data_IF_228319564749
#
_entry.id   IF_228319564749
#
_cell.length_a   1.000
_cell.length_b   1.000
_cell.length_c   1.000
_cell.angle_alpha   90.00
_cell.angle_beta   90.00
_cell.angle_gamma   90.00
#
_symmetry.space_group_name_H-M   'P 1'
#
loop_
_entity.id
_entity.type
_entity.pdbx_description
1 polymer ?
#
# COMPACT_ATOMS: atom_id res chain seq x y z
N UNK A 1 13.43 1.06 16.41
CA UNK A 1 13.92 1.08 17.61
C UNK A 1 12.61 -0.72 18.30
N UNK A 2 13.53 -1.44 17.84
CA UNK A 2 12.60 -2.53 17.49
C UNK A 2 12.98 -3.72 18.44
N UNK A 3 13.77 -3.85 19.39
CA UNK A 3 13.77 -5.11 20.12
C UNK A 3 13.28 -4.82 21.52
N UNK A 4 12.40 -3.89 21.97
CA UNK A 4 12.67 -3.55 22.98
C UNK A 4 10.72 -3.41 23.33
N UNK A 5 10.07 -2.83 22.36
CA UNK A 5 8.73 -3.44 21.76
C UNK A 5 8.27 -4.80 21.32
N UNK A 6 8.57 -5.64 20.19
CA UNK A 6 8.35 -6.92 20.24
C UNK A 6 8.65 -8.00 21.52
N UNK A 7 9.72 -7.72 22.26
CA UNK A 7 9.22 -8.72 23.69
C UNK A 7 8.98 -8.49 24.35
N UNK A 8 8.17 -7.47 24.85
CA UNK A 8 7.36 -7.06 25.90
C UNK A 8 6.23 -7.90 25.53
N UNK A 9 5.33 -7.58 24.58
CA UNK A 9 3.62 -7.78 24.43
C UNK A 9 3.82 -9.47 24.05
N UNK A 10 4.39 -10.39 23.75
CA UNK A 10 4.40 -11.53 23.81
C UNK A 10 4.29 -12.37 24.88
N UNK A 11 4.27 -12.07 25.96
CA UNK A 11 3.85 -12.68 27.18
C UNK A 11 3.21 -11.77 28.16
N UNK A 12 2.33 -10.51 27.41
CA UNK A 12 1.35 -9.69 28.28
C UNK A 12 0.24 -10.01 28.51
N UNK A 13 0.03 -10.11 29.90
CA UNK A 13 -1.98 -11.07 30.13
C UNK A 13 -2.67 -10.19 28.51
N UNK A 14 -2.61 -9.28 28.56
CA UNK A 14 -3.82 -8.57 27.28
C UNK A 14 -3.09 -8.31 26.05
N UNK A 15 -3.98 -7.95 25.44
CA UNK A 15 -3.23 -7.24 23.70
C UNK A 15 -3.81 -5.85 23.71
N UNK A 16 -3.20 -5.07 23.69
CA UNK A 16 -3.57 -3.55 23.70
C UNK A 16 -4.32 -3.13 22.03
N UNK A 17 -5.51 -2.12 22.20
CA UNK A 17 -5.43 -1.67 20.86
C UNK A 17 -4.85 -1.08 20.85
N UNK A 18 -3.97 -0.64 19.39
CA UNK A 18 -2.93 0.26 18.79
C UNK A 18 -3.54 1.40 18.20
N UNK A 19 -3.12 2.38 19.09
CA UNK A 19 -3.47 3.79 17.91
C UNK A 19 -1.98 4.18 16.83
N UNK A 20 -2.24 4.53 15.91
CA UNK A 20 -0.78 5.25 14.76
C UNK A 20 -1.29 6.52 14.66
N UNK A 21 -0.15 7.19 14.92
CA UNK A 21 0.46 8.58 14.72
C UNK A 21 1.16 8.88 13.17
N UNK A 22 0.36 9.33 12.13
CA UNK A 22 1.16 9.59 11.04
C UNK A 22 2.14 10.64 10.65
N UNK A 23 3.31 9.92 11.36
CA UNK A 23 4.23 10.87 11.02
C UNK A 23 5.46 10.45 9.78
N UNK A 24 5.15 9.95 9.07
CA UNK A 24 5.75 9.67 8.11
C UNK A 24 5.27 9.90 6.14
N UNK A 25 5.84 9.76 5.34
CA UNK A 25 5.24 9.73 4.16
C UNK A 25 4.45 8.40 3.29
N UNK A 26 4.49 7.43 4.39
CA UNK A 26 3.38 6.46 3.81
C UNK A 26 2.57 5.54 4.55
N UNK A 27 1.71 6.35 5.46
CA UNK A 27 0.98 6.39 6.72
C UNK A 27 -0.72 5.92 5.93
N UNK A 28 -0.22 5.04 5.50
CA UNK A 28 -1.66 4.11 4.62
C UNK A 28 -2.57 3.40 5.99
N UNK A 29 -2.04 2.60 6.92
CA UNK A 29 -2.88 2.13 8.23
C UNK A 29 -3.24 3.38 8.68
N UNK A 30 -3.11 4.51 8.77
CA UNK A 30 -3.25 6.02 9.56
C UNK A 30 -4.34 5.77 9.18
N UNK A 31 -4.40 6.55 7.27
CA UNK A 31 -5.68 6.94 6.64
C UNK A 31 -6.43 6.00 6.82
N UNK A 32 -6.96 4.46 6.30
CA UNK A 32 -7.72 3.42 6.90
C UNK A 32 -8.43 3.62 8.06
N UNK A 33 -7.57 3.70 9.52
CA UNK A 33 -7.57 4.28 10.72
C UNK A 33 -8.00 5.27 11.01
N UNK A 34 -8.63 6.18 9.85
CA UNK A 34 -9.18 7.41 9.53
C UNK A 34 -8.24 8.66 10.68
N UNK A 35 -7.02 8.42 11.07
CA UNK A 35 -6.17 9.56 11.90
C UNK A 35 -5.27 10.35 10.69
N UNK A 36 -5.70 9.89 9.39
CA UNK A 36 -5.29 11.08 8.33
C UNK A 36 -4.14 10.71 7.81
N UNK A 37 -3.58 11.67 6.87
CA UNK A 37 -2.42 11.76 5.28
C UNK A 37 -0.62 12.29 6.20
N UNK A 38 -1.04 13.34 7.73
CA UNK A 38 0.15 13.15 8.08
C UNK A 38 -0.33 14.23 9.56
N UNK A 39 0.71 13.44 10.70
CA UNK A 39 0.52 14.63 11.90
C UNK A 39 1.59 15.73 11.52
N UNK A 40 0.48 16.75 12.35
CA UNK A 40 1.01 17.88 12.46
C UNK A 40 0.97 18.83 14.13
N UNK A 41 1.74 19.01 14.48
CA UNK A 41 1.90 19.23 15.73
C UNK A 41 1.05 20.08 16.67
N UNK A 42 0.29 21.18 16.06
CA UNK A 42 -0.37 22.06 16.38
C UNK A 42 -1.71 21.46 16.79
N UNK A 43 -1.74 20.11 15.83
CA UNK A 43 -3.28 19.22 16.16
C UNK A 43 -3.22 18.19 17.28
N UNK A 44 -2.12 18.21 17.95
CA UNK A 44 -1.78 17.59 19.21
C UNK A 44 -2.84 17.27 20.54
N UNK A 45 -3.48 18.35 20.54
CA UNK A 45 -4.54 18.22 21.86
C UNK A 45 -5.69 17.58 21.22
N UNK A 46 -6.28 17.93 20.25
CA UNK A 46 -7.24 17.56 19.17
C UNK A 46 -7.23 15.79 18.66
N UNK A 47 -6.04 15.75 18.09
CA UNK A 47 -5.57 14.44 17.75
C UNK A 47 -6.05 13.19 19.37
N UNK A 48 -5.47 14.38 20.47
CA UNK A 48 -5.02 13.40 21.52
C UNK A 48 -6.85 13.50 22.45
N UNK A 49 -7.76 14.38 21.73
CA UNK A 49 -9.16 14.27 22.21
C UNK A 49 -10.03 13.01 21.07
N UNK A 50 -9.65 12.56 20.24
CA UNK A 50 -10.20 11.64 19.23
C UNK A 50 -9.95 10.56 19.72
N UNK A 51 -8.96 10.25 20.80
CA UNK A 51 -8.27 8.81 21.50
C UNK A 51 -9.72 8.73 22.41
N UNK A 52 -10.27 9.07 23.13
CA UNK A 52 -11.32 8.89 23.93
C UNK A 52 -12.47 8.87 23.45
N UNK A 53 -12.67 8.90 21.97
CA UNK A 53 -13.93 8.66 21.23
C UNK A 53 -13.61 7.72 20.09
N UNK A 54 -12.19 6.84 20.25
CA UNK A 54 -11.61 6.11 19.50
C UNK A 54 -12.88 4.53 19.40
N UNK A 55 -12.63 4.12 18.48
CA UNK A 55 -13.06 2.33 18.22
C UNK A 55 -12.28 1.92 18.07
N UNK A 56 -12.88 0.56 18.75
CA UNK A 56 -11.45 -0.82 18.49
C UNK A 56 -12.00 -1.27 17.13
N UNK A 57 -11.23 -1.36 15.97
CA UNK A 57 -11.26 -2.09 14.82
C UNK A 57 -10.49 -3.34 14.80
N UNK A 58 -10.49 -4.25 14.47
CA UNK A 58 -9.71 -5.74 14.15
C UNK A 58 -9.09 -4.86 12.86
N UNK A 59 -7.57 -5.71 12.81
CA UNK A 59 -6.70 -5.31 11.42
C UNK A 59 -5.81 -7.22 11.28
N UNK A 60 -6.22 -7.69 10.48
CA UNK A 60 -5.72 -9.32 10.08
C UNK A 60 -4.23 -8.97 9.94
N UNK A 61 -3.44 -10.12 10.06
CA UNK A 61 -2.61 -9.94 10.34
C UNK A 61 -2.11 -11.22 9.59
N UNK A 62 -1.31 -11.14 8.72
CA UNK A 62 -0.46 -12.28 7.56
C UNK A 62 0.92 -12.90 8.27
N UNK A 63 1.18 -13.92 7.68
CA UNK A 63 2.00 -14.48 8.33
C UNK A 63 2.96 -14.83 6.79
N UNK A 64 3.69 -14.44 6.58
CA UNK A 64 4.90 -14.86 5.89
C UNK A 64 5.99 -15.65 5.80
N UNK A 65 5.43 -17.05 4.76
CA UNK A 65 6.85 -17.99 5.60
C UNK A 65 7.06 -18.46 4.30
N UNK A 66 8.24 -19.33 3.86
CA UNK A 66 9.26 -19.99 3.11
C UNK A 66 10.29 -19.84 3.20
N UNK A 67 11.26 -19.40 1.85
CA UNK A 67 12.50 -18.83 1.48
C UNK A 67 12.18 -17.43 0.91
N UNK A 68 12.58 -16.46 1.90
CA UNK A 68 12.68 -15.30 1.69
C UNK A 68 14.24 -14.90 1.53
N UNK A 69 14.48 -13.49 0.57
CA UNK A 69 15.55 -13.00 0.22
C UNK A 69 16.34 -12.82 2.06
N UNK A 70 17.74 -12.86 1.66
CA UNK A 70 18.78 -12.33 3.01
C UNK A 70 18.55 -13.68 3.96
N UNK A 71 18.08 -14.83 3.39
CA UNK A 71 17.75 -16.14 4.48
C UNK A 71 16.66 -15.74 5.22
N UNK A 72 15.91 -15.50 5.16
CA UNK A 72 14.49 -15.09 5.88
C UNK A 72 13.53 -15.98 5.57
N UNK A 73 13.47 -16.95 7.25
CA UNK A 73 12.41 -17.69 6.86
C UNK A 73 10.93 -17.46 7.16
N UNK A 74 10.61 -16.33 7.90
CA UNK A 74 9.76 -15.42 7.70
C UNK A 74 9.65 -14.16 8.04
N UNK A 75 8.22 -13.35 7.79
CA UNK A 75 8.26 -12.14 8.08
C UNK A 75 6.49 -11.70 8.17
N UNK A 76 6.14 -10.95 9.09
CA UNK A 76 4.51 -10.61 9.00
C UNK A 76 4.16 -9.54 7.94
N UNK A 77 3.13 -9.64 7.27
CA UNK A 77 2.54 -8.32 6.51
C UNK A 77 0.92 -7.69 7.18
N UNK A 78 0.96 -6.46 7.07
CA UNK A 78 -0.05 -6.16 7.91
C UNK A 78 -0.71 -4.89 6.93
N UNK A 79 0.10 -4.75 5.72
CA UNK A 79 -0.60 -3.72 4.66
C UNK A 79 -0.98 -4.33 3.40
N UNK A 80 0.19 -4.67 2.97
CA UNK A 80 0.39 -5.12 1.46
C UNK A 80 2.07 -5.70 1.17
N UNK A 81 2.19 -6.25 0.11
CA UNK A 81 3.49 -6.53 -0.31
C UNK A 81 3.38 -6.19 -1.58
N UNK A 82 4.75 -6.37 -2.60
CA UNK A 82 4.66 -6.46 -3.75
C UNK A 82 6.38 -6.55 -4.29
N UNK A 83 6.08 -7.33 -5.78
CA UNK A 83 6.91 -7.61 -6.61
C UNK A 83 6.94 -6.93 -7.66
N UNK A 84 8.32 -6.73 -8.24
CA UNK A 84 8.49 -5.96 -9.78
C UNK A 84 8.85 -4.44 -9.92
N UNK A 85 8.40 -3.73 -10.51
CA UNK A 85 8.29 -2.32 -10.87
C UNK A 85 8.06 -1.43 -9.92
N UNK A 86 6.81 -1.48 -8.87
CA UNK A 86 6.96 -0.99 -7.55
C UNK A 86 7.73 -1.59 -6.28
N UNK A 87 8.14 -2.88 -6.00
CA UNK A 87 9.14 -3.06 -5.11
C UNK A 87 10.39 -2.49 -5.51
N UNK A 88 10.85 -2.31 -6.80
CA UNK A 88 11.83 -1.93 -8.05
C UNK A 88 12.19 -0.73 -7.22
N UNK A 89 10.88 0.65 -7.20
CA UNK A 89 10.95 1.46 -6.82
C UNK A 89 11.26 1.67 -5.31
N UNK A 90 10.39 1.02 -4.23
CA UNK A 90 10.76 0.65 -3.05
C UNK A 90 12.50 0.76 -2.61
N UNK A 91 12.79 -0.54 -2.93
CA UNK A 91 14.50 -0.83 -3.30
C UNK A 91 15.49 0.60 -3.33
N UNK A 92 14.87 1.67 -4.70
CA UNK A 92 15.69 2.24 -5.02
C UNK A 92 15.80 3.41 -3.90
N UNK A 93 14.00 3.85 -3.66
CA UNK A 93 13.70 4.47 -2.83
C UNK A 93 14.68 4.12 -1.45
N UNK A 94 14.87 3.40 -1.09
CA UNK A 94 15.59 2.67 0.57
C UNK A 94 16.98 3.48 -0.06
N UNK A 95 17.82 2.87 -0.98
CA UNK A 95 19.39 2.87 -1.26
C UNK A 95 19.48 4.42 -1.73
N UNK A 96 18.25 5.41 -2.36
CA UNK A 96 19.12 7.20 -2.31
C UNK A 96 18.42 7.48 -1.38
N UNK A 97 17.99 7.22 -0.30
CA UNK A 97 17.60 7.79 1.15
C UNK A 97 19.03 7.50 1.37
N UNK A 98 19.54 6.79 2.00
CA UNK A 98 20.45 6.43 2.84
C UNK A 98 21.96 6.71 2.23
N UNK A 99 21.95 6.99 0.24
CA UNK A 99 23.47 7.36 -0.14
C UNK A 99 23.15 9.01 -0.09
N UNK A 100 22.29 9.59 0.14
CA UNK A 100 21.52 10.98 -0.56
C UNK A 100 20.59 11.72 0.38
N UNK A 101 20.47 11.59 1.89
CA UNK A 101 19.62 12.00 2.64
C UNK A 101 19.07 13.24 2.13
N UNK A 102 20.04 14.13 1.79
CA UNK A 102 19.60 16.03 1.57
C UNK A 102 18.84 15.95 0.57
N UNK A 103 18.58 14.95 -0.08
CA UNK A 103 17.55 14.94 -1.56
C UNK A 103 15.83 14.96 -0.73
N UNK A 104 15.53 14.34 0.54
CA UNK A 104 14.90 13.56 1.04
C UNK A 104 14.06 14.59 2.52
N UNK A 105 14.80 15.56 2.23
CA UNK A 105 14.53 17.08 3.36
C UNK A 105 13.15 17.81 2.84
N UNK A 106 13.16 17.52 1.89
CA UNK A 106 11.71 18.41 1.31
C UNK A 106 10.40 17.59 1.07
N UNK A 107 9.54 17.64 2.27
CA UNK A 107 8.60 16.89 1.79
C UNK A 107 7.53 17.04 0.64
N UNK A 108 7.93 17.80 -0.08
CA UNK A 108 7.10 18.24 -1.44
C UNK A 108 8.10 17.37 -2.73
N UNK A 109 9.10 16.57 -2.22
CA UNK A 109 9.94 15.28 -2.75
C UNK A 109 9.44 14.39 -2.78
N UNK A 110 7.87 14.04 -2.14
CA UNK A 110 7.11 12.79 -2.30
C UNK A 110 6.76 12.71 -3.91
N UNK A 111 6.69 13.33 -4.66
CA UNK A 111 6.70 13.61 -5.82
C UNK A 111 8.18 13.37 -6.90
N UNK A 112 9.28 12.18 -5.98
CA UNK A 112 10.67 11.66 -6.96
C UNK A 112 9.74 10.71 -8.10
N UNK A 113 8.65 10.41 -8.06
CA UNK A 113 8.43 9.46 -9.29
C UNK A 113 8.50 10.19 -10.58
N UNK A 114 8.56 11.25 -10.27
CA UNK A 114 8.78 12.01 -11.60
C UNK A 114 10.79 11.67 -12.13
N UNK A 115 11.26 11.86 -10.75
CA UNK A 115 13.19 11.38 -11.24
C UNK A 115 12.91 9.88 -11.50
N UNK A 116 12.29 8.96 -10.46
CA UNK A 116 12.27 7.87 -10.82
C UNK A 116 11.77 7.23 -11.84
N UNK A 117 10.80 8.08 -12.65
CA UNK A 117 9.65 7.64 -14.07
C UNK A 117 11.35 8.23 -14.85
N UNK A 118 11.85 8.89 -14.93
CA UNK A 118 12.67 10.00 -15.71
C UNK A 118 13.77 9.13 -15.94
N UNK A 119 14.00 8.01 -15.51
CA UNK A 119 15.14 7.67 -15.58
C UNK A 119 15.49 6.29 -16.63
N UNK A 120 16.06 6.21 -17.17
CA UNK A 120 16.20 5.02 -18.42
C UNK A 120 15.99 3.61 -18.12
N UNK A 121 16.35 2.87 -16.70
CA UNK A 121 16.11 1.95 -16.26
C UNK A 121 14.53 1.88 -16.10
N UNK A 122 13.69 2.63 -15.99
CA UNK A 122 12.41 2.57 -15.70
C UNK A 122 11.64 2.68 -17.22
N UNK A 123 12.26 3.23 -18.04
CA UNK A 123 11.79 3.31 -19.72
C UNK A 123 12.01 2.07 -20.39
N UNK A 124 12.53 0.92 -19.36
CA UNK A 124 12.87 -0.28 -19.93
C UNK A 124 11.97 -1.11 -19.10
N UNK A 125 11.21 -1.53 -19.77
CA UNK A 125 10.28 -2.54 -19.41
C UNK A 125 10.65 -3.94 -19.08
N UNK A 126 11.30 -3.55 -17.29
CA UNK A 126 12.48 -4.15 -16.72
C UNK A 126 11.68 -5.63 -16.60
N UNK A 127 10.61 -6.01 -16.29
CA UNK A 127 9.32 -6.97 -15.48
C UNK A 127 8.26 -7.62 -17.00
N UNK A 128 8.64 -7.11 -17.98
CA UNK A 128 7.56 -7.43 -19.25
C UNK A 128 7.31 -8.62 -19.19
N UNK A 129 8.27 -9.52 -18.71
CA UNK A 129 7.95 -11.07 -18.66
C UNK A 129 7.35 -11.74 -17.18
N UNK A 130 6.42 -10.99 -16.37
CA UNK A 130 6.32 -11.13 -15.34
C UNK A 130 5.39 -12.07 -14.64
N UNK A 131 4.74 -12.68 -15.72
CA UNK A 131 3.71 -13.77 -16.05
C UNK A 131 4.35 -15.17 -16.33
N UNK A 132 5.31 -15.00 -17.19
CA UNK A 132 6.02 -16.00 -17.04
C UNK A 132 7.13 -16.63 -15.82
N UNK A 133 7.28 -15.83 -15.20
CA UNK A 133 8.43 -16.06 -14.52
C UNK A 133 7.97 -16.06 -12.66
N UNK A 134 6.95 -15.81 -12.33
CA UNK A 134 5.87 -15.73 -11.34
C UNK A 134 4.97 -16.36 -11.18
N UNK A 135 4.62 -17.18 -10.39
CA UNK A 135 3.77 -18.06 -10.08
C UNK A 135 3.02 -17.62 -8.54
N UNK A 136 1.79 -17.28 -9.34
CA UNK A 136 0.76 -17.13 -8.19
C UNK A 136 -0.15 -18.12 -7.32
N UNK A 137 -0.38 -18.93 -6.40
CA UNK A 137 -1.64 -19.57 -6.17
C UNK A 137 -2.20 -18.67 -5.65
N UNK A 138 -3.82 -19.19 -5.50
CA UNK A 138 -4.56 -17.95 -4.34
C UNK A 138 -5.48 -19.31 -4.26
N UNK A 139 -5.85 -19.93 -2.64
CA UNK A 139 -6.85 -20.46 -1.93
C UNK A 139 -6.27 -22.26 -2.62
N UNK A 140 -5.02 -22.57 -3.26
CA UNK A 140 -4.91 -23.90 -3.95
C UNK A 140 -5.06 -23.73 -5.45
N UNK A 141 -5.69 -22.93 -5.90
CA UNK A 141 -5.90 -22.56 -7.41
C UNK A 141 -4.56 -21.88 -8.05
N UNK A 142 -3.97 -22.39 -9.10
CA UNK A 142 -2.65 -21.95 -9.76
C UNK A 142 -3.63 -20.42 -10.36
N UNK A 143 -3.29 -19.22 -10.31
CA UNK A 143 -3.83 -17.88 -11.04
C UNK A 143 -3.08 -17.61 -11.77
N UNK A 144 -3.39 -17.43 -13.33
CA UNK A 144 -3.01 -17.37 -14.44
C UNK A 144 -2.91 -15.47 -14.41
N UNK A 145 -1.39 -15.66 -14.44
CA UNK A 145 -1.34 -14.10 -14.55
C UNK A 145 -1.64 -13.52 -16.20
N UNK A 146 -1.95 -12.16 -16.24
CA UNK A 146 -2.21 -11.12 -17.35
C UNK A 146 -1.07 -11.31 -18.39
N UNK A 147 -0.62 -11.39 -19.33
CA UNK A 147 0.47 -10.67 -20.35
C UNK A 147 1.17 -9.61 -19.82
N UNK A 148 2.22 -8.69 -20.23
CA UNK A 148 2.67 -7.74 -19.87
C UNK A 148 2.83 -7.31 -18.42
N UNK A 149 2.45 -7.49 -17.25
CA UNK A 149 2.65 -7.31 -15.92
C UNK A 149 3.89 -6.91 -15.73
N UNK A 150 4.11 -5.98 -15.09
CA UNK A 150 5.49 -5.42 -14.56
C UNK A 150 5.34 -5.82 -13.19
N UNK A 151 4.33 -5.30 -12.27
CA UNK A 151 4.15 -5.14 -11.20
C UNK A 151 3.15 -6.24 -10.44
N UNK A 152 3.02 -6.67 -9.27
CA UNK A 152 2.08 -7.64 -8.61
C UNK A 152 1.91 -6.93 -6.92
N UNK A 153 0.80 -6.84 -6.51
CA UNK A 153 0.50 -6.28 -5.14
C UNK A 153 -0.90 -7.15 -4.26
N UNK A 154 -0.08 -7.50 -3.43
CA UNK A 154 -1.05 -7.94 -2.60
C UNK A 154 -1.02 -7.15 -1.49
N UNK A 155 -2.80 -7.07 -1.17
CA UNK A 155 -3.20 -6.48 -0.57
C UNK A 155 -4.12 -7.20 1.00
N UNK A 156 -3.92 -6.21 1.77
CA UNK A 156 -4.54 -5.97 3.13
C UNK A 156 -5.51 -5.37 3.81
N UNK A 157 -5.61 -3.89 3.14
CA UNK A 157 -6.04 -2.62 3.08
C UNK A 157 -6.31 -1.76 2.33
N UNK A 158 -7.53 -1.28 1.86
CA UNK A 158 -7.85 -0.20 1.10
C UNK A 158 -7.28 1.08 0.50
N UNK A 159 -5.22 1.18 1.45
CA UNK A 159 -4.92 1.76 1.15
C UNK A 159 -3.60 1.68 0.74
N UNK A 160 -3.18 1.93 -0.75
CA UNK A 160 -1.83 1.83 -1.00
C UNK A 160 -1.47 3.03 -1.70
N UNK A 161 0.48 2.54 -1.49
CA UNK A 161 1.22 3.99 -1.64
C UNK A 161 1.09 5.54 -1.10
N UNK A 162 0.25 5.51 0.18
CA UNK A 162 0.19 7.18 0.41
C UNK A 162 -1.44 7.52 0.12
N UNK A 163 -2.16 6.25 -0.10
CA UNK A 163 -3.51 6.86 0.26
C UNK A 163 -4.71 6.09 -1.08
N UNK A 164 -4.10 5.44 -2.12
CA UNK A 164 -5.12 5.00 -3.62
C UNK A 164 -5.32 3.60 -3.40
N UNK A 165 -6.61 3.67 -3.66
CA UNK A 165 -7.27 2.47 -4.04
C UNK A 165 -6.95 1.73 -5.19
N UNK A 166 -6.18 0.91 -4.77
CA UNK A 166 -6.11 0.25 -6.10
C UNK A 166 -7.20 -0.96 -6.50
N UNK A 167 -8.43 -1.36 -5.99
CA UNK A 167 -9.40 -1.85 -5.89
C UNK A 167 -10.45 -1.78 -6.72
N UNK A 168 -10.52 -0.33 -7.32
CA UNK A 168 -11.98 0.78 -7.00
C UNK A 168 -12.05 -0.30 -7.82
N UNK A 169 -13.68 -0.45 -7.94
CA UNK A 169 -15.00 -1.41 -9.28
C UNK A 169 -15.15 -0.16 -9.76
N UNK A 170 -15.26 1.43 -9.51
CA UNK A 170 -15.71 1.89 -10.80
C UNK A 170 -14.79 2.67 -11.47
N UNK A 171 -13.49 2.34 -11.23
CA UNK A 171 -12.41 2.76 -11.96
C UNK A 171 -11.87 1.49 -12.74
N UNK A 172 -11.53 1.70 -13.99
CA UNK A 172 -10.99 1.22 -15.09
C UNK A 172 -9.93 0.80 -15.29
N UNK A 173 -9.23 -0.19 -15.12
CA UNK A 173 -7.64 -0.64 -15.72
C UNK A 173 -7.37 -1.06 -17.14
N UNK A 174 -6.31 -0.90 -17.17
CA UNK A 174 -6.11 -0.78 -18.72
C UNK A 174 -6.03 -2.25 -19.61
N UNK A 175 -5.68 -3.28 -18.88
CA UNK A 175 -5.93 -4.62 -18.95
C UNK A 175 -6.92 -4.85 -17.94
N UNK A 176 -7.98 -5.99 -18.67
CA UNK A 176 -9.03 -6.93 -18.27
C UNK A 176 -8.08 -8.18 -17.99
N UNK A 177 -8.63 -8.31 -16.90
CA UNK A 177 -8.44 -9.79 -16.08
C UNK A 177 -9.30 -10.07 -15.84
N UNK A 178 -9.66 -11.47 -16.11
CA UNK A 178 -11.04 -12.58 -15.68
C UNK A 178 -10.53 -12.60 -14.30
N UNK A 179 -11.42 -11.36 -13.40
CA UNK A 179 -11.01 -11.30 -12.12
C UNK A 179 -11.66 -12.96 -11.44
N UNK A 180 -10.81 -13.60 -10.34
CA UNK A 180 -10.89 -14.76 -10.11
C UNK A 180 -11.13 -14.76 -8.31
N UNK A 181 -12.63 -15.32 -7.80
CA UNK A 181 -12.95 -15.43 -6.88
C UNK A 181 -13.52 -16.91 -6.43
N UNK A 182 -12.36 -17.20 -5.01
CA UNK A 182 -12.63 -18.31 -4.55
C UNK A 182 -13.70 -18.68 -3.48
N UNK A 183 -14.32 -17.02 -2.91
CA UNK A 183 -15.12 -17.45 -2.16
C UNK A 183 -17.06 -16.22 -2.34
N UNK A 184 -17.25 -16.40 -3.86
CA UNK A 184 -18.46 -15.71 -3.86
C UNK A 184 -18.28 -14.64 -5.14
N UNK A 185 -19.12 -13.55 -4.72
CA UNK A 185 -18.97 -12.42 -5.34
C UNK A 185 -17.67 -11.60 -5.06
N UNK A 186 -16.85 -10.94 -5.62
CA UNK A 186 -15.99 -9.81 -5.24
C UNK A 186 -16.54 -8.97 -4.04
N UNK A 187 -15.86 -8.93 -3.32
CA UNK A 187 -15.82 -7.81 -2.07
C UNK A 187 -15.08 -6.88 -2.39
N UNK A 188 -15.07 -5.55 -1.78
CA UNK A 188 -14.72 -4.45 -1.15
C UNK A 188 -13.16 -4.97 -0.65
N UNK A 189 -12.12 -4.67 -0.72
CA UNK A 189 -10.84 -4.80 0.01
C UNK A 189 -11.43 -4.45 1.68
N UNK A 190 -11.30 -5.50 2.66
CA UNK A 190 -11.47 -5.07 4.29
C UNK A 190 -10.15 -5.15 4.83
N UNK A 191 -10.08 -5.04 6.07
CA UNK A 191 -8.43 -5.09 6.94
C UNK A 191 -9.02 -6.39 7.39
N UNK A 192 -10.66 -6.50 7.74
CA UNK A 192 -10.67 -7.50 8.58
C UNK A 192 -11.64 -9.03 8.17
N UNK A 193 -11.87 -9.16 7.19
CA UNK A 193 -12.68 -9.81 6.68
C UNK A 193 -11.86 -11.45 6.21
N UNK A 194 -10.67 -11.32 6.41
CA UNK A 194 -9.69 -12.87 6.19
C UNK A 194 -9.61 -12.88 5.02
N UNK A 195 -9.04 -11.78 4.05
CA UNK A 195 -8.84 -11.86 2.83
C UNK A 195 -7.94 -11.47 2.68
N UNK A 196 -7.32 -11.22 1.48
CA UNK A 196 -6.14 -10.93 0.57
C UNK A 196 -6.71 -10.75 -0.81
N UNK A 197 -5.98 -9.44 -1.31
CA UNK A 197 -6.69 -9.04 -2.57
C UNK A 197 -5.34 -8.56 -4.11
N UNK A 198 -5.45 -9.41 -4.90
CA UNK A 198 -3.86 -9.13 -5.58
C UNK A 198 -4.56 -8.52 -7.03
N UNK A 199 -3.40 -7.40 -6.96
CA UNK A 199 -3.44 -6.72 -8.21
C UNK A 199 -2.25 -6.25 -9.35
N UNK A 200 -2.76 -6.47 -10.21
CA UNK A 200 -1.40 -5.41 -11.15
C UNK A 200 -1.23 -4.32 -11.99
N UNK A 201 -0.15 -3.93 -12.42
CA UNK A 201 0.10 -2.97 -12.73
C UNK A 201 0.84 -3.40 -14.33
N UNK A 202 1.34 -2.30 -14.99
CA UNK A 202 1.78 -3.28 -16.66
C UNK A 202 3.26 -2.29 -16.83
N UNK A 203 3.22 -1.04 -16.17
CA UNK A 203 4.68 -0.13 -16.21
C UNK A 203 4.91 0.85 -14.89
N UNK A 204 5.43 1.40 -15.25
CA UNK A 204 5.71 2.63 -13.81
C UNK A 204 4.91 3.58 -14.13
N UNK A 205 4.29 4.13 -15.29
CA UNK A 205 3.43 4.90 -16.15
C UNK A 205 1.79 4.44 -15.37
N UNK A 206 1.69 3.11 -15.86
CA UNK A 206 0.28 2.70 -15.36
C UNK A 206 0.28 2.55 -13.64
N UNK A 207 1.45 2.53 -12.66
CA UNK A 207 1.90 2.55 -11.67
C UNK A 207 1.36 3.65 -10.91
N UNK A 208 2.31 4.87 -11.86
CA UNK A 208 1.83 6.07 -11.55
C UNK A 208 0.54 7.25 -11.65
N UNK A 209 -0.15 6.50 -12.50
CA UNK A 209 -1.37 6.69 -12.63
C UNK A 209 -2.56 6.33 -12.12
N UNK A 210 -2.17 5.18 -11.22
CA UNK A 210 -2.96 4.26 -10.58
C UNK A 210 -3.04 4.98 -8.91
N UNK A 211 -1.90 5.27 -8.82
CA UNK A 211 -1.64 6.02 -7.47
C UNK A 211 -1.98 7.18 -7.65
N UNK A 212 -2.22 8.13 -8.44
CA UNK A 212 -2.67 9.16 -8.77
C UNK A 212 -4.41 9.32 -8.72
N UNK A 213 -4.80 8.35 -9.12
CA UNK A 213 -6.20 8.53 -9.02
C UNK A 213 -6.86 8.61 -10.26
N UNK A 214 -5.71 8.42 -11.02
CA UNK A 214 -6.48 8.43 -12.87
C UNK A 214 -6.53 7.14 -13.98
N UNK A 215 -6.23 5.68 -13.01
CA UNK A 215 -6.07 4.36 -13.51
C UNK A 215 -6.39 3.43 -12.10
N UNK A 216 -6.53 2.27 -12.83
CA UNK A 216 -7.36 1.59 -11.47
C UNK A 216 -5.96 0.04 -11.52
N UNK A 217 -5.69 -0.51 -10.40
CA UNK A 217 -5.13 -2.10 -10.50
C UNK A 217 -5.58 -2.96 -11.67
N UNK A 218 -5.03 -4.06 -12.16
CA UNK A 218 -5.09 -5.55 -12.73
C UNK A 218 -5.80 -6.35 -12.00
N UNK A 219 -7.15 -6.24 -11.23
CA UNK A 219 -7.83 -7.09 -10.06
C UNK A 219 -7.76 -8.81 -10.67
N UNK A 220 -6.55 -9.34 -10.35
CA UNK A 220 -6.59 -10.44 -10.37
C UNK A 220 -7.22 -11.56 -9.80
N UNK A 221 -6.85 -11.65 -8.20
CA UNK A 221 -7.59 -12.70 -7.05
C UNK A 221 -7.93 -12.14 -6.44
N UNK A 222 -8.91 -12.44 -5.45
CA UNK A 222 -9.06 -12.40 -3.75
C UNK A 222 -9.82 -13.92 -2.94
N UNK A 223 -8.68 -14.13 -2.12
CA UNK A 223 -8.44 -15.34 -1.47
C UNK A 223 -8.28 -15.31 0.20
N UNK A 224 -8.24 -16.37 0.86
CA UNK A 224 -7.20 -16.37 2.33
C UNK A 224 -6.34 -17.11 2.27
N UNK A 225 -5.62 -17.33 1.46
CA UNK A 225 -4.04 -18.32 1.13
C UNK A 225 -3.47 -17.50 -0.06
N UNK A 226 -2.31 -16.94 -0.26
CA UNK A 226 -1.27 -16.80 -1.20
C UNK A 226 -0.50 -17.38 -1.49
N UNK A 227 0.36 -18.25 -2.42
CA UNK A 227 1.44 -18.72 -2.49
C UNK A 227 2.22 -17.97 -4.13
N UNK A 228 2.96 -17.21 -3.29
CA UNK A 228 4.01 -16.94 -4.55
C UNK A 228 5.87 -17.59 -4.80
N UNK A 229 5.99 -17.51 -5.98
CA UNK A 229 6.96 -17.73 -6.22
C UNK A 229 7.93 -17.10 -7.15
N UNK A 230 9.04 -16.77 -6.92
CA UNK A 230 9.87 -16.36 -8.16
C UNK A 230 11.44 -16.89 -8.12
N UNK A 231 11.28 -17.64 -9.16
CA UNK A 231 12.85 -18.44 -9.17
C UNK A 231 13.99 -18.08 -9.48
N UNK A 232 14.47 -16.55 -9.25
CA UNK A 232 15.28 -15.84 -9.67
C UNK A 232 15.37 -14.81 -10.48
N UNK A 233 16.15 -14.36 -10.99
CA UNK A 233 16.06 -13.51 -12.08
C UNK A 233 16.28 -11.37 -11.97
N UNK A 234 16.41 -11.20 -10.83
CA UNK A 234 16.59 -9.91 -10.06
C UNK A 234 15.02 -9.38 -10.16
N UNK A 235 13.95 -10.04 -9.58
CA UNK A 235 12.50 -10.17 -9.05
C UNK A 235 12.75 -9.19 -7.11
N UNK A 236 12.37 -7.76 -7.35
CA UNK A 236 12.78 -7.53 -6.28
C UNK A 236 11.32 -7.63 -5.48
N UNK A 237 11.20 -7.88 -4.20
CA UNK A 237 9.90 -8.31 -3.22
C UNK A 237 10.35 -6.75 -1.87
N UNK A 238 9.22 -6.32 -1.58
CA UNK A 238 8.85 -5.50 -0.53
C UNK A 238 7.67 -5.72 0.25
N UNK A 239 7.84 -6.00 1.55
CA UNK A 239 7.02 -6.04 2.36
C UNK A 239 6.48 -4.32 3.29
N UNK A 240 5.27 -4.22 3.52
CA UNK A 240 5.31 -2.74 4.12
C UNK A 240 6.25 -1.74 4.17
N UNK A 241 6.45 -1.61 2.87
CA UNK A 241 7.15 -0.48 2.25
C UNK A 241 8.45 -0.85 2.83
N UNK A 242 9.39 -1.87 2.93
CA UNK A 242 10.27 -2.00 3.11
C UNK A 242 10.52 -2.92 2.57
N UNK A 243 11.74 -2.57 1.84
CA UNK A 243 12.37 -3.82 0.43
C UNK A 243 13.50 -4.49 0.80
N UNK A 244 13.54 -5.80 0.12
CA UNK A 244 14.61 -6.89 0.69
C UNK A 244 15.59 -6.37 -0.35
N UNK A 245 16.98 -7.21 0.16
CA UNK A 245 17.95 -7.02 -0.57
C UNK A 245 18.78 -6.13 -0.97
N UNK A 246 18.28 -4.30 0.01
CA UNK A 246 18.72 -3.60 0.35
C UNK A 246 20.46 -2.88 -0.08
N UNK A 247 21.13 -4.13 0.98
CA UNK A 247 22.58 -4.09 1.49
C UNK A 247 23.13 -5.42 0.01
N UNK A 248 22.69 -5.48 -1.00
CA UNK A 248 23.12 -6.25 -1.92
C UNK A 248 24.00 -5.60 -2.79
N UNK A 249 24.66 -6.05 -3.03
CA UNK A 249 26.15 -5.14 -3.63
C UNK A 249 25.88 -4.75 -5.47
N UNK A 250 25.99 -3.85 -5.75
CA UNK A 250 26.02 -3.17 -6.71
C UNK A 250 25.17 -2.15 -7.20
N UNK A 251 25.43 -1.59 -8.12
CA UNK A 251 24.56 -0.11 -8.82
C UNK A 251 23.54 0.37 -8.11
N UNK A 252 22.85 1.43 -7.36
CA UNK A 252 21.93 1.50 -6.39
C UNK A 252 21.02 1.44 -7.53
N UNK A 253 20.46 1.30 -8.77
CA UNK A 253 19.50 1.12 -9.53
C UNK A 253 19.18 -0.28 -10.01
N UNK A 254 20.49 -1.22 -10.04
CA UNK A 254 20.48 -2.89 -10.01
C UNK A 254 19.28 -3.56 -9.30
N UNK A 255 18.62 -4.57 -9.97
CA UNK A 255 17.95 -5.62 -9.47
C UNK A 255 18.43 -7.07 -9.88
N UNK A 256 19.42 -7.14 -10.32
CA UNK A 256 20.17 -8.53 -10.81
C UNK A 256 20.41 -8.99 -9.82
N UNK A 257 20.80 -8.44 -8.48
CA UNK A 257 21.41 -9.54 -6.85
C UNK A 257 20.05 -10.10 -6.66
N UNK A 258 18.92 -9.64 -6.59
CA UNK A 258 17.41 -9.70 -5.78
C UNK A 258 17.64 -11.46 -6.11
N UNK A 259 17.45 -12.39 -4.98
CA UNK A 259 17.54 -13.19 -4.78
C UNK A 259 16.37 -14.00 -4.78
N UNK A 260 15.95 -14.94 -5.41
CA UNK A 260 14.77 -15.82 -5.67
C UNK A 260 14.24 -16.35 -4.09
N UNK A 261 12.79 -16.52 -4.35
CA UNK A 261 11.78 -16.33 -3.27
C UNK A 261 10.51 -17.24 -3.56
N UNK A 262 10.26 -18.52 -2.58
CA UNK A 262 9.12 -19.46 -2.72
C UNK A 262 8.27 -18.85 -1.24
N UNK A 263 7.17 -18.28 -1.37
CA UNK A 263 6.57 -17.88 0.07
C UNK A 263 4.98 -17.95 0.16
N UNK A 264 4.40 -18.74 1.41
CA UNK A 264 2.99 -18.43 1.66
C UNK A 264 2.58 -17.74 2.53
N UNK A 265 1.40 -16.49 1.91
CA UNK A 265 0.84 -15.66 3.26
C UNK A 265 -0.44 -16.59 3.81
N UNK A 266 -0.48 -16.45 4.69
CA UNK A 266 -1.78 -17.47 5.28
C UNK A 266 -1.96 -16.41 6.68
N UNK A 267 -3.07 -16.02 7.07
CA UNK A 267 -3.73 -15.29 8.16
C UNK A 267 -2.72 -15.92 9.38
N UNK A 268 -2.58 -15.31 10.77
CA UNK A 268 -2.33 -15.89 11.75
C UNK A 268 -3.14 -15.24 13.14
N UNK A 269 -3.83 -14.06 12.96
CA UNK A 269 -4.48 -13.52 14.12
C UNK A 269 -4.99 -12.10 13.43
N UNK A 270 -5.83 -11.36 14.54
CA UNK A 270 -6.09 -9.98 14.17
C UNK A 270 -5.47 -9.12 15.46
N UNK A 271 -4.87 -7.87 15.30
CA UNK A 271 -4.47 -7.43 15.79
C UNK A 271 -6.15 -5.96 16.25
N UNK A 272 -5.84 -5.95 18.18
CA UNK A 272 -6.67 -4.35 17.94
C UNK A 272 -5.92 -3.41 17.81
N UNK A 273 -6.78 -2.25 16.89
CA UNK A 273 -6.53 -0.95 16.08
C UNK A 273 -7.18 0.21 16.62
N UNK A 274 -6.84 1.11 17.61
CA UNK A 274 -7.64 2.22 17.64
C UNK A 274 -7.93 3.29 16.53
N UNK A 275 -9.41 2.95 16.09
CA UNK A 275 -9.90 4.00 14.97
C UNK A 275 -10.17 5.18 14.76
N UNK A 276 -9.85 6.16 14.37
CA UNK A 276 -10.44 7.53 14.97
C UNK A 276 -12.03 7.78 14.57
N UNK A 277 -12.63 8.42 15.45
CA UNK A 277 -14.06 8.48 15.52
C UNK A 277 -14.66 9.17 13.79
N UNK A 278 -15.01 8.04 13.34
CA UNK A 278 -15.74 8.33 11.94
C UNK A 278 -16.69 9.87 12.39
N UNK A 279 -16.26 11.17 11.37
CA UNK A 279 -17.34 12.40 11.47
C UNK A 279 -18.72 12.08 11.34
N UNK A 280 -19.53 11.46 12.42
CA UNK A 280 -21.05 11.26 12.13
C UNK A 280 -21.70 12.73 12.12
N UNK A 281 -21.52 13.38 10.83
CA UNK A 281 -22.50 14.32 10.28
C UNK A 281 -22.58 14.55 8.98
N UNK A 282 -24.11 14.07 8.47
CA UNK A 282 -24.25 14.80 7.50
C UNK A 282 -23.80 15.98 6.42
N UNK A 283 -23.41 16.82 7.10
CA UNK A 283 -22.57 18.38 6.57
C UNK A 283 -21.48 18.22 6.52
N UNK A 284 -20.25 16.80 6.47
CA UNK A 284 -19.21 17.22 5.75
C UNK A 284 -19.61 16.60 3.95
N UNK A 285 -20.15 15.72 3.56
CA UNK A 285 -20.41 15.60 2.41
C UNK A 285 -21.77 16.47 1.71
N UNK A 286 -22.65 16.89 2.51
CA UNK A 286 -23.06 17.80 2.04
C UNK A 286 -22.93 19.27 1.82
N UNK A 287 -21.80 19.53 2.45
CA UNK A 287 -21.12 21.14 2.69
C UNK A 287 -20.23 20.88 1.20
N UNK A 288 -19.35 20.14 1.03
CA UNK A 288 -18.69 20.01 0.41
C UNK A 288 -19.23 19.33 -1.40
N UNK A 289 -20.72 19.19 -1.43
CA UNK A 289 -21.34 19.01 -2.62
C UNK A 289 -22.02 20.18 -2.87
N UNK A 290 -22.52 21.15 -1.39
CA UNK A 290 -22.88 22.49 -1.86
C UNK A 290 -21.93 23.37 -2.55
N UNK A 291 -20.54 23.40 -1.90
CA UNK A 291 -19.50 24.18 -2.53
C UNK A 291 -19.59 23.77 -3.64
N UNK A 292 -19.40 22.48 -4.06
CA UNK A 292 -19.45 22.11 -6.07
C UNK A 292 -20.64 22.50 -6.66
N UNK A 293 -21.73 22.62 -6.30
CA UNK A 293 -22.78 22.80 -6.59
C UNK A 293 -22.71 24.58 -6.89
N UNK A 294 -21.99 25.54 -5.89
CA UNK A 294 -21.76 26.70 -5.90
C UNK A 294 -21.03 27.23 -6.97
N UNK A 295 -19.80 26.16 -7.11
CA UNK A 295 -18.63 25.66 -8.28
C UNK A 295 -19.59 26.17 -9.85
N UNK A 296 -20.35 25.03 -10.10
CA UNK A 296 -21.01 24.70 -11.10
C UNK A 296 -22.23 25.94 -11.48
N UNK A 297 -22.67 26.50 -10.33
CA UNK A 297 -23.70 27.35 -10.98
C UNK A 297 -23.22 28.84 -10.76
N UNK A 298 -21.34 29.11 -10.67
CA UNK A 298 -20.72 30.15 -10.65
C UNK A 298 -20.71 31.24 -9.65
N UNK A 299 -21.41 30.66 -8.68
CA UNK A 299 -22.08 31.33 -6.98
C UNK A 299 -20.60 31.39 -6.34
N UNK A 300 -19.62 30.51 -6.34
CA UNK A 300 -18.57 30.43 -5.76
C UNK A 300 -17.16 30.03 -7.04
N UNK A 301 -15.92 31.06 -6.64
CA UNK A 301 -14.89 30.67 -7.39
C UNK A 301 -13.99 29.47 -7.06
N UNK A 302 -13.35 29.14 -7.59
CA UNK A 302 -12.23 28.18 -7.76
C UNK A 302 -11.77 28.13 -6.52
N UNK A 303 -11.22 29.50 -6.25
CA UNK A 303 -10.67 29.86 -5.53
C UNK A 303 -11.10 29.95 -3.70
N UNK A 304 -11.94 30.12 -4.29
CA UNK A 304 -13.38 30.06 -2.72
C UNK A 304 -13.41 28.77 -2.39
N UNK A 305 -13.84 27.67 -3.23
CA UNK A 305 -13.74 26.77 -3.15
C UNK A 305 -12.65 25.85 -2.25
N UNK A 306 -11.17 26.09 -2.92
CA UNK A 306 -10.15 25.74 -2.49
C UNK A 306 -10.16 26.06 -0.69
N UNK A 307 -10.10 27.48 -0.64
CA UNK A 307 -10.18 27.99 0.44
C UNK A 307 -10.83 27.28 1.85
N UNK A 308 -12.70 26.77 1.46
CA UNK A 308 -13.52 26.61 1.94
C UNK A 308 -13.30 25.08 2.31
N UNK A 309 -12.99 23.79 0.90
CA UNK A 309 -12.64 22.68 1.43
C UNK A 309 -10.82 22.80 2.12
N UNK A 310 -9.74 23.76 1.87
CA UNK A 310 -9.17 23.94 3.22
C UNK A 310 -9.16 24.31 4.51
N UNK A 311 -10.27 25.11 4.56
CA UNK A 311 -11.03 25.26 6.17
C UNK A 311 -11.99 24.52 6.83
N UNK A 312 -12.53 23.35 5.97
CA UNK A 312 -13.56 22.17 5.95
C UNK A 312 -12.23 20.55 6.94
N UNK A 313 -11.24 21.22 6.20
CA UNK A 313 -9.77 19.87 6.19
C UNK A 313 -9.03 20.25 7.43
N UNK A 314 -9.14 21.68 8.08
CA UNK A 314 -8.54 21.73 9.25
C UNK A 314 -9.18 21.44 10.56
#
# INVERSE_FOLDING_TARGET
ADAAVAGGWAEAPYRPAVGILPLGTGNDLARVLGWGKSFRRERMLSQLAKLDRSRIAALDRWQMRGSLPEGRAETRLCNYCSIGVDAKAALLWARLSEARPELFKLRLLNKLWYIICGTPEFALHSFSDLNERVFLECDGEKIPLPPNLEGLMVLNTPSYGGGSDLWDEQRKAPLSSRLRHMHGEAQPIAMDDGLLEVVGVTDVVHLALTLGGLSNGVRICQGRTMRLHAPGGGVPLQVDGEPFNQESSGPAFSTESCEPFDFTLERQDSALMLAAPQSSGPEAGAAELAIERGVASGTVSVAQRDALLRDMAS
#
